data_IF_328083071261
#
_entry.id   IF_328083071261
#
_cell.length_a   1.000
_cell.length_b   1.000
_cell.length_c   1.000
_cell.angle_alpha   90.00
_cell.angle_beta   90.00
_cell.angle_gamma   90.00
#
_symmetry.space_group_name_H-M   'P 1'
#
loop_
_entity.id
_entity.type
_entity.pdbx_description
1 polymer ?
#
# COMPACT_ATOMS: atom_id res chain seq x y z
N UNK A 1 38.31 10.24 13.48
CA UNK A 1 37.79 9.22 14.05
C UNK A 1 38.76 7.85 13.44
N UNK A 2 39.45 7.09 14.07
CA UNK A 2 40.03 6.26 13.98
C UNK A 2 39.25 5.05 12.97
N UNK A 3 39.74 4.58 12.10
CA UNK A 3 38.53 3.39 12.06
C UNK A 3 39.49 1.97 11.17
N UNK A 4 38.80 0.91 11.87
CA UNK A 4 39.52 -0.51 11.91
C UNK A 4 38.40 -0.85 10.57
N UNK A 5 39.05 -1.75 10.06
CA UNK A 5 38.36 -2.69 8.75
C UNK A 5 39.03 -3.93 8.96
N UNK A 6 38.15 -4.70 9.54
CA UNK A 6 38.38 -6.26 9.68
C UNK A 6 37.77 -6.98 8.68
N UNK A 7 38.53 -8.12 8.28
CA UNK A 7 38.20 -8.08 6.40
C UNK A 7 37.10 -9.60 6.60
N UNK A 8 36.49 -9.50 7.34
CA UNK A 8 34.97 -10.23 7.62
C UNK A 8 34.47 -9.79 8.64
N UNK A 9 33.27 -10.25 8.73
CA UNK A 9 32.18 -10.41 10.30
C UNK A 9 32.22 -11.58 11.15
N UNK A 10 33.05 -12.70 10.70
CA UNK A 10 32.96 -13.97 11.94
C UNK A 10 32.89 -13.53 13.15
N UNK A 11 32.29 -14.41 13.93
CA UNK A 11 32.49 -14.13 15.22
C UNK A 11 34.27 -14.42 15.84
N UNK A 12 34.70 -15.32 15.25
CA UNK A 12 36.20 -15.61 15.75
C UNK A 12 37.17 -14.43 15.69
N UNK A 13 37.02 -13.68 14.46
CA UNK A 13 38.03 -12.29 13.98
C UNK A 13 37.28 -11.11 14.93
N UNK A 14 36.16 -11.27 15.48
CA UNK A 14 35.58 -10.11 15.81
C UNK A 14 36.06 -10.16 17.30
N UNK A 15 35.93 -11.58 18.36
CA UNK A 15 36.42 -11.80 19.11
C UNK A 15 38.19 -11.49 19.26
N UNK A 16 38.78 -11.99 18.49
CA UNK A 16 40.33 -12.10 18.26
C UNK A 16 40.56 -10.04 18.64
N UNK A 17 39.63 -9.72 18.17
CA UNK A 17 40.18 -8.03 17.42
C UNK A 17 39.74 -7.57 18.38
N UNK A 18 38.82 -7.55 19.58
CA UNK A 18 38.02 -7.35 20.59
C UNK A 18 39.22 -7.48 21.89
N UNK A 19 40.06 -8.80 21.24
CA UNK A 19 41.09 -9.14 22.64
C UNK A 19 42.38 -8.09 22.76
N UNK A 20 42.45 -7.45 21.48
CA UNK A 20 43.42 -6.29 21.26
C UNK A 20 43.24 -5.25 21.98
N UNK A 21 41.98 -4.55 22.30
CA UNK A 21 42.09 -3.63 22.80
C UNK A 21 41.09 -3.68 24.02
N UNK A 22 41.77 -4.04 25.35
CA UNK A 22 41.19 -4.35 26.58
C UNK A 22 40.29 -3.03 27.22
N UNK A 23 40.69 -1.94 26.43
CA UNK A 23 40.20 -0.85 27.26
C UNK A 23 38.64 -0.56 26.32
N UNK A 24 37.98 -1.32 25.45
CA UNK A 24 36.72 -1.11 25.15
C UNK A 24 35.38 -1.85 26.31
N UNK A 25 34.86 -0.37 26.92
CA UNK A 25 33.85 -0.59 27.73
C UNK A 25 32.71 -0.82 27.19
N UNK A 26 32.48 -0.41 26.08
CA UNK A 26 31.15 -0.16 25.55
C UNK A 26 31.03 -0.72 23.81
N UNK A 27 29.98 -1.83 24.11
CA UNK A 27 29.88 -1.93 22.28
C UNK A 27 28.40 -1.97 21.69
N UNK A 28 28.17 -0.83 20.72
CA UNK A 28 26.97 -0.27 20.27
C UNK A 28 26.93 -1.18 18.98
N UNK A 29 25.99 -2.00 18.59
CA UNK A 29 26.19 -3.55 17.72
C UNK A 29 24.42 -3.27 16.70
N UNK A 30 24.11 -4.48 15.66
CA UNK A 30 23.10 -4.99 15.53
C UNK A 30 22.82 -5.65 16.50
N UNK A 31 21.12 -6.49 15.87
CA UNK A 31 20.98 -7.90 16.37
C UNK A 31 21.63 -8.82 15.61
N UNK A 32 22.77 -8.96 14.91
CA UNK A 32 23.79 -10.00 14.67
C UNK A 32 23.90 -10.65 15.58
N UNK A 33 23.58 -12.46 16.15
CA UNK A 33 23.97 -13.29 17.12
C UNK A 33 25.46 -13.29 16.89
N UNK A 34 26.27 -13.39 15.98
CA UNK A 34 27.67 -13.49 15.75
C UNK A 34 28.44 -12.36 16.61
N UNK A 35 28.32 -10.99 16.34
CA UNK A 35 28.86 -9.57 17.24
C UNK A 35 28.05 -10.36 18.70
N UNK A 36 26.94 -10.42 19.28
CA UNK A 36 26.83 -10.69 20.37
C UNK A 36 27.49 -11.85 20.99
N UNK A 37 28.05 -12.77 20.79
CA UNK A 37 28.63 -13.97 20.90
C UNK A 37 30.47 -13.68 21.12
N UNK A 38 30.70 -12.77 19.29
CA UNK A 38 32.05 -12.66 19.69
C UNK A 38 32.66 -11.78 20.84
N UNK A 39 31.48 -10.89 21.30
CA UNK A 39 31.90 -9.51 22.11
C UNK A 39 31.85 -10.10 23.68
N UNK A 40 31.39 -11.32 23.75
CA UNK A 40 31.12 -11.78 25.10
C UNK A 40 32.35 -12.97 25.34
N UNK A 41 32.82 -13.33 24.03
CA UNK A 41 33.79 -14.27 23.83
C UNK A 41 35.14 -13.39 23.86
N UNK A 42 35.42 -12.17 23.87
CA UNK A 42 36.36 -11.27 23.66
C UNK A 42 36.13 -10.95 25.22
N UNK A 43 35.20 -10.58 26.45
CA UNK A 43 35.17 -10.31 27.68
C UNK A 43 33.70 -10.18 28.00
N UNK A 44 33.58 -10.77 28.75
CA UNK A 44 32.08 -10.43 29.28
C UNK A 44 31.69 -9.07 30.17
N UNK A 45 32.72 -8.26 30.90
CA UNK A 45 32.54 -7.15 31.31
C UNK A 45 31.82 -6.24 30.01
N UNK A 46 32.08 -6.39 29.09
CA UNK A 46 31.67 -5.10 27.83
C UNK A 46 30.11 -4.85 27.50
N UNK A 47 29.85 -3.79 28.13
CA UNK A 47 28.42 -3.25 27.62
C UNK A 47 27.93 -3.34 26.50
N UNK A 48 27.32 -4.44 25.70
CA UNK A 48 26.83 -4.55 24.61
C UNK A 48 25.69 -3.53 24.99
N UNK A 49 25.48 -3.21 23.46
CA UNK A 49 24.34 -1.77 23.35
C UNK A 49 23.57 -2.59 22.16
N UNK A 50 21.89 -2.35 22.21
CA UNK A 50 21.43 -2.81 20.81
C UNK A 50 21.36 -1.27 19.73
N UNK A 51 21.51 -1.21 18.79
CA UNK A 51 21.53 -0.08 18.01
C UNK A 51 20.03 0.19 18.03
N UNK A 52 19.75 1.87 17.75
CA UNK A 52 18.46 2.13 17.81
C UNK A 52 17.87 2.23 16.14
N UNK A 53 18.53 2.53 15.57
CA UNK A 53 18.52 2.87 13.86
C UNK A 53 17.95 1.48 13.78
N UNK A 54 18.55 -0.03 14.46
CA UNK A 54 18.37 -1.32 13.59
C UNK A 54 16.84 -1.46 14.16
N UNK A 55 16.46 -0.60 15.84
CA UNK A 55 15.09 -1.09 16.50
C UNK A 55 14.27 -0.91 15.74
N UNK A 56 14.47 1.26 15.70
CA UNK A 56 13.19 1.31 14.58
C UNK A 56 13.27 0.94 13.25
N UNK A 57 14.02 0.61 12.34
CA UNK A 57 14.11 0.11 11.20
C UNK A 57 13.44 -1.66 11.28
N UNK A 58 13.52 -2.15 11.77
CA UNK A 58 13.48 -3.86 11.99
C UNK A 58 11.59 -3.78 12.11
N UNK A 59 11.12 -2.48 13.31
CA UNK A 59 9.92 -2.60 13.50
C UNK A 59 9.21 -2.05 12.36
N UNK A 60 9.42 -0.93 11.98
CA UNK A 60 8.72 -0.50 10.53
C UNK A 60 8.68 -1.03 9.58
N UNK A 61 9.85 -1.97 9.47
CA UNK A 61 10.03 -3.47 8.07
C UNK A 61 8.86 -4.29 8.61
N UNK A 62 8.15 -4.75 9.64
CA UNK A 62 7.52 -5.86 10.70
C UNK A 62 5.80 -4.85 10.16
N UNK A 63 5.56 -3.59 10.36
CA UNK A 63 4.54 -3.07 10.03
C UNK A 63 4.49 -2.83 8.44
N UNK A 64 5.26 -2.68 7.60
CA UNK A 64 5.03 -2.72 6.27
C UNK A 64 4.98 -4.13 5.46
N UNK A 65 5.02 -5.40 6.44
CA UNK A 65 4.70 -6.67 5.85
C UNK A 65 3.53 -6.80 6.30
N UNK A 66 2.67 -6.08 7.44
CA UNK A 66 1.49 -6.68 8.05
C UNK A 66 0.72 -5.62 7.33
N UNK A 67 0.84 -4.55 7.20
CA UNK A 67 -0.27 -3.23 6.10
C UNK A 67 0.22 -4.37 4.52
N UNK A 68 0.95 -4.77 4.23
CA UNK A 68 1.03 -5.42 2.69
C UNK A 68 0.18 -6.63 2.95
N UNK A 69 -0.03 -7.12 3.90
CA UNK A 69 -1.13 -8.06 3.50
C UNK A 69 -2.65 -7.60 4.33
N UNK A 70 -2.82 -6.81 5.28
CA UNK A 70 -4.11 -6.38 4.99
C UNK A 70 -5.06 -5.32 4.54
N UNK A 71 -4.13 -4.60 3.63
CA UNK A 71 -4.78 -3.04 3.28
C UNK A 71 -4.30 -3.27 1.72
N UNK A 72 -4.87 -3.12 0.65
CA UNK A 72 -4.37 -2.97 -0.34
C UNK A 72 -3.50 -1.78 -0.99
N UNK A 73 -2.84 -1.68 -2.01
CA UNK A 73 -1.68 -0.80 -2.42
C UNK A 73 -2.32 0.58 -2.18
N UNK A 74 -3.58 1.21 -2.92
CA UNK A 74 -4.52 2.17 -2.71
C UNK A 74 -5.63 1.86 -1.85
N UNK A 75 -5.88 2.55 -1.28
CA UNK A 75 -7.27 2.45 -0.15
C UNK A 75 -8.03 3.62 -0.78
N UNK A 76 -9.32 3.71 -1.35
CA UNK A 76 -9.72 4.38 -2.48
C UNK A 76 -11.33 4.89 -1.69
N UNK A 77 -11.92 6.16 -1.63
CA UNK A 77 -13.38 6.41 -1.39
C UNK A 77 -13.66 7.86 -2.72
N UNK A 78 -14.79 7.74 -2.84
CA UNK A 78 -15.94 9.13 -3.10
C UNK A 78 -16.57 9.67 -2.00
N UNK A 79 -16.18 10.89 -1.89
CA UNK A 79 -17.36 11.44 -0.66
C UNK A 79 -18.94 11.84 -1.91
N UNK A 80 -19.73 10.98 -1.30
CA UNK A 80 -20.87 11.29 -1.92
C UNK A 80 -21.89 12.76 -2.08
N UNK A 81 -21.39 13.78 -2.52
CA UNK A 81 -22.39 14.69 -2.83
C UNK A 81 -23.84 14.05 -2.66
N UNK A 82 -24.72 14.80 -2.08
CA UNK A 82 -25.95 14.13 -2.35
C UNK A 82 -26.57 14.17 -3.43
N UNK A 83 -27.15 12.83 -3.59
CA UNK A 83 -27.88 12.24 -5.10
C UNK A 83 -28.17 13.11 -5.86
N UNK A 84 -27.22 14.18 -6.78
CA UNK A 84 -28.49 14.70 -7.86
C UNK A 84 -29.27 13.39 -8.71
N UNK A 85 -30.54 14.30 -9.06
CA UNK A 85 -31.21 13.15 -9.46
C UNK A 85 -30.56 12.65 -10.42
N UNK A 86 -31.54 10.64 -11.08
CA UNK A 86 -31.01 9.84 -11.62
C UNK A 86 -31.58 10.40 -13.24
N UNK A 87 -30.82 10.81 -13.87
CA UNK A 87 -31.13 11.79 -14.91
C UNK A 87 -31.08 10.43 -16.08
N UNK A 88 -32.10 11.39 -17.25
CA UNK A 88 -32.45 9.94 -18.09
C UNK A 88 -31.74 9.87 -19.18
N UNK A 89 -30.69 8.45 -18.90
CA UNK A 89 -30.54 7.79 -19.74
C UNK A 89 -31.34 7.69 -21.60
N UNK A 90 -30.14 8.44 -22.69
CA UNK A 90 -30.64 8.16 -23.94
C UNK A 90 -31.57 6.95 -24.33
N UNK A 91 -32.23 6.89 -25.16
CA UNK A 91 -32.87 6.12 -25.70
C UNK A 91 -31.50 4.61 -26.02
N UNK A 92 -30.83 5.19 -27.32
CA UNK A 92 -29.96 4.11 -27.26
C UNK A 92 -28.82 2.96 -26.19
N UNK A 93 -28.27 4.26 -25.24
CA UNK A 93 -28.34 3.78 -23.60
C UNK A 93 -29.07 2.97 -23.03
N UNK A 94 -30.56 3.31 -22.65
CA UNK A 94 -31.54 2.36 -22.32
C UNK A 94 -31.70 1.13 -22.68
N UNK A 95 -31.33 0.96 -24.40
CA UNK A 95 -31.43 -0.14 -24.93
C UNK A 95 -29.92 -0.92 -24.90
N UNK A 96 -28.88 -0.17 -24.60
CA UNK A 96 -27.78 -1.25 -24.15
C UNK A 96 -28.17 -1.57 -22.61
N UNK A 97 -28.58 -0.89 -21.87
CA UNK A 97 -28.61 -1.75 -20.53
C UNK A 97 -29.77 -2.75 -20.43
N UNK A 98 -30.71 -2.41 -20.89
CA UNK A 98 -32.18 -3.74 -21.00
C UNK A 98 -31.13 -5.06 -21.88
N UNK A 99 -30.71 -4.78 -22.94
CA UNK A 99 -29.94 -5.95 -23.39
C UNK A 99 -28.87 -6.36 -22.77
N UNK A 100 -28.02 -5.66 -21.57
CA UNK A 100 -26.90 -6.11 -20.82
C UNK A 100 -27.99 -7.27 -19.93
N UNK A 101 -28.76 -6.86 -19.62
CA UNK A 101 -29.79 -7.14 -18.02
C UNK A 101 -30.00 -8.64 -18.50
N UNK A 102 -31.36 -8.40 -19.28
CA UNK A 102 -31.78 -9.54 -20.05
C UNK A 102 -30.76 -11.14 -20.59
N UNK A 103 -29.50 -10.54 -20.63
CA UNK A 103 -27.59 -11.15 -20.85
C UNK A 103 -27.60 -11.61 -19.63
N UNK A 104 -27.59 -11.07 -18.27
CA UNK A 104 -27.38 -11.50 -17.33
C UNK A 104 -28.66 -12.45 -16.33
N UNK A 105 -29.40 -11.88 -16.92
CA UNK A 105 -30.58 -12.97 -16.31
C UNK A 105 -30.57 -14.53 -16.87
N UNK A 106 -30.45 -14.30 -17.95
CA UNK A 106 -30.23 -15.26 -18.96
C UNK A 106 -28.56 -16.11 -18.11
N UNK A 107 -27.81 -15.56 -17.88
CA UNK A 107 -26.73 -16.39 -17.22
C UNK A 107 -27.10 -16.97 -15.78
N UNK A 108 -27.59 -15.88 -15.10
CA UNK A 108 -28.15 -16.09 -14.00
C UNK A 108 -29.25 -17.63 -13.86
N UNK A 109 -29.70 -17.95 -14.71
CA UNK A 109 -30.89 -18.87 -14.59
C UNK A 109 -29.82 -20.10 -15.81
N UNK A 110 -28.92 -20.52 -16.42
CA UNK A 110 -27.76 -20.75 -17.12
C UNK A 110 -27.34 -21.31 -15.38
N UNK A 111 -26.62 -20.35 -14.78
CA UNK A 111 -26.27 -20.76 -13.13
C UNK A 111 -26.75 -21.76 -12.02
N UNK A 112 -28.09 -20.98 -12.13
CA UNK A 112 -28.97 -21.58 -11.04
C UNK A 112 -29.47 -23.76 -11.44
N UNK A 113 -29.84 -23.31 -12.78
CA UNK A 113 -30.13 -24.85 -13.35
C UNK A 113 -28.59 -25.90 -13.44
N UNK A 114 -27.47 -25.08 -13.59
CA UNK A 114 -26.06 -25.92 -13.38
C UNK A 114 -25.95 -26.27 -11.69
N UNK A 115 -26.43 -25.48 -10.62
CA UNK A 115 -26.29 -25.60 -9.24
C UNK A 115 -27.04 -26.36 -8.93
N UNK A 116 -28.35 -26.88 -9.68
CA UNK A 116 -29.74 -27.71 -9.12
C UNK A 116 -29.38 -29.07 -10.00
N UNK A 117 -28.16 -29.00 -10.44
CA UNK A 117 -27.07 -30.59 -10.77
C UNK A 117 -27.40 -30.94 -12.78
N UNK A 118 -27.95 -29.88 -12.86
CA UNK A 118 -28.31 -30.18 -14.77
C UNK A 118 -26.69 -30.03 -15.17
N UNK A 119 -26.31 -30.76 -15.64
CA UNK A 119 -25.05 -31.08 -17.17
C UNK A 119 -24.74 -29.88 -18.08
N UNK A 120 -24.03 -29.67 -18.28
CA UNK A 120 -23.00 -28.60 -18.85
C UNK A 120 -23.80 -28.97 -20.33
N UNK A 121 -24.02 -30.07 -20.87
CA UNK A 121 -24.43 -30.79 -22.16
C UNK A 121 -25.99 -30.68 -21.96
N UNK A 122 -26.58 -30.99 -21.13
CA UNK A 122 -28.50 -30.72 -21.02
C UNK A 122 -28.04 -29.14 -21.17
N UNK A 123 -27.30 -28.28 -20.75
CA UNK A 123 -27.54 -27.09 -20.67
C UNK A 123 -27.43 -26.39 -22.11
N UNK A 124 -26.35 -26.86 -22.72
CA UNK A 124 -25.84 -26.62 -23.66
C UNK A 124 -27.68 -26.79 -25.37
N UNK A 125 -28.02 -27.91 -25.19
CA UNK A 125 -28.97 -28.20 -25.44
C UNK A 125 -30.14 -27.24 -25.39
N UNK A 126 -30.54 -27.56 -24.02
CA UNK A 126 -32.11 -26.56 -23.27
C UNK A 126 -31.55 -24.74 -23.63
N UNK A 127 -30.65 -24.75 -23.49
CA UNK A 127 -30.56 -22.84 -23.83
C UNK A 127 -29.87 -22.81 -25.58
N UNK A 128 -29.99 -23.65 -26.05
CA UNK A 128 -29.30 -23.56 -27.61
C UNK A 128 -28.23 -23.02 -28.03
N UNK A 129 -27.39 -22.79 -26.50
CA UNK A 129 -25.71 -22.47 -26.64
C UNK A 129 -24.98 -23.42 -26.74
N UNK A 130 -23.61 -23.08 -27.26
CA UNK A 130 -22.31 -23.91 -27.68
C UNK A 130 -21.87 -24.18 -26.09
N UNK A 131 -21.52 -24.94 -25.98
CA UNK A 131 -20.84 -25.48 -24.76
C UNK A 131 -19.45 -24.80 -24.31
N UNK A 132 -19.06 -24.34 -24.91
CA UNK A 132 -17.83 -23.10 -24.67
C UNK A 132 -18.60 -21.98 -24.19
N UNK A 133 -19.73 -21.52 -24.52
CA UNK A 133 -20.52 -20.75 -24.14
C UNK A 133 -21.10 -20.89 -22.30
N UNK A 134 -21.91 -22.28 -22.39
CA UNK A 134 -22.41 -22.13 -21.06
C UNK A 134 -20.93 -22.36 -19.91
N UNK A 135 -19.72 -22.93 -20.39
CA UNK A 135 -18.60 -22.94 -19.25
C UNK A 135 -18.13 -21.44 -19.27
N UNK A 136 -18.42 -20.66 -20.13
CA UNK A 136 -18.18 -19.61 -19.93
C UNK A 136 -19.30 -18.60 -19.10
N UNK A 137 -20.43 -18.90 -19.16
CA UNK A 137 -21.19 -18.37 -17.96
C UNK A 137 -21.36 -18.70 -17.23
N UNK A 138 -20.88 -20.03 -16.37
CA UNK A 138 -21.05 -20.68 -15.52
C UNK A 138 -19.76 -19.90 -14.63
N UNK A 139 -18.88 -19.80 -15.31
CA UNK A 139 -17.09 -19.62 -14.53
C UNK A 139 -17.83 -17.51 -14.69
N UNK A 140 -18.33 -17.21 -15.11
CA UNK A 140 -18.25 -15.55 -15.06
C UNK A 140 -18.95 -15.08 -13.56
N UNK A 141 -18.05 -14.65 -12.81
CA UNK A 141 -18.42 -14.03 -11.36
C UNK A 141 -19.28 -12.51 -11.69
N UNK A 142 -19.38 -11.80 -12.79
CA UNK A 142 -20.11 -10.27 -12.59
C UNK A 142 -20.56 -10.64 -14.09
N UNK A 143 -21.63 -9.26 -14.13
CA UNK A 143 -22.22 -8.82 -15.40
C UNK A 143 -21.50 -8.89 -16.32
N UNK A 144 -22.19 -9.15 -17.90
CA UNK A 144 -21.24 -9.20 -19.13
C UNK A 144 -20.76 -7.72 -19.70
N UNK A 145 -19.96 -7.07 -19.64
CA UNK A 145 -19.64 -6.04 -19.86
C UNK A 145 -19.52 -6.15 -21.38
N UNK A 146 -20.39 -4.63 -22.19
CA UNK A 146 -20.39 -5.05 -23.68
C UNK A 146 -19.58 -4.02 -24.03
N UNK A 147 -18.42 -3.69 -23.54
CA UNK A 147 -18.01 -2.41 -23.95
C UNK A 147 -16.39 -3.49 -24.51
N UNK A 148 -16.85 -2.88 -25.83
CA UNK A 148 -15.23 -3.30 -26.98
C UNK A 148 -14.19 -2.55 -26.31
N UNK A 149 -13.13 -3.37 -25.71
CA UNK A 149 -11.81 -1.43 -25.96
C UNK A 149 -11.54 -1.15 -27.03
N UNK A 150 -12.17 0.20 -27.06
CA UNK A 150 -12.33 1.24 -27.95
C UNK A 150 -10.70 1.40 -27.91
N UNK A 151 -9.68 1.15 -29.13
CA UNK A 151 -8.76 1.57 -28.96
C UNK A 151 -8.29 2.87 -29.03
N UNK A 152 -8.35 3.37 -28.19
CA UNK A 152 -8.08 5.15 -27.94
C UNK A 152 -7.06 5.92 -29.04
N UNK A 153 -7.86 6.06 -30.17
CA UNK A 153 -7.02 6.83 -31.27
C UNK A 153 -6.11 7.98 -30.82
N UNK A 154 -6.78 8.70 -29.68
CA UNK A 154 -6.00 9.95 -29.50
C UNK A 154 -4.98 9.83 -28.16
N UNK A 155 -4.87 8.55 -27.86
CA UNK A 155 -3.76 8.25 -26.30
C UNK A 155 -2.37 9.10 -26.44
N UNK A 156 -2.67 10.13 -25.74
CA UNK A 156 -1.03 10.99 -25.66
C UNK A 156 -0.96 12.39 -25.68
N UNK A 157 -1.88 12.43 -26.66
CA UNK A 157 -2.66 13.96 -26.92
C UNK A 157 -3.89 14.35 -25.81
N UNK A 158 -4.29 13.61 -24.83
CA UNK A 158 -5.20 13.76 -23.66
C UNK A 158 -4.92 15.57 -23.31
N UNK A 159 -4.03 15.13 -22.52
CA UNK A 159 -3.45 16.20 -21.81
C UNK A 159 -3.72 17.86 -22.47
N UNK A 160 -2.98 17.51 -23.87
CA UNK A 160 -3.24 19.12 -24.93
C UNK A 160 -4.07 19.46 -24.87
N UNK A 161 -5.46 18.59 -25.71
CA UNK A 161 -6.43 18.75 -25.75
C UNK A 161 -7.34 19.27 -24.51
N UNK A 162 -6.96 18.98 -23.39
CA UNK A 162 -7.45 19.26 -22.41
C UNK A 162 -7.04 21.14 -22.04
N UNK A 163 -5.93 21.27 -22.17
CA UNK A 163 -5.19 22.53 -22.39
C UNK A 163 -5.30 23.27 -23.39
N UNK A 164 -5.60 23.03 -24.33
CA UNK A 164 -6.50 24.03 -25.71
C UNK A 164 -7.99 24.44 -25.43
N UNK A 165 -8.56 22.99 -25.17
CA UNK A 165 -10.22 23.22 -24.70
C UNK A 165 -10.20 24.03 -23.21
N UNK A 166 -9.44 24.58 -22.63
CA UNK A 166 -9.41 25.45 -21.41
C UNK A 166 -9.06 27.05 -21.82
N UNK A 167 -8.55 26.84 -22.60
CA UNK A 167 -7.94 28.55 -23.31
C UNK A 167 -9.34 28.44 -24.23
N UNK A 168 -9.79 27.84 -24.90
CA UNK A 168 -11.53 27.79 -25.33
C UNK A 168 -11.50 27.86 -27.12
N UNK A 169 -10.04 27.18 -27.58
CA UNK A 169 -9.73 26.72 -29.04
C UNK A 169 -11.17 26.04 -29.76
N UNK A 170 -10.94 26.90 -31.16
CA UNK A 170 -12.35 25.64 -31.90
C UNK A 170 -11.98 24.21 -32.46
N UNK A 171 -12.51 23.54 -32.62
CA UNK A 171 -12.70 22.39 -33.01
C UNK A 171 -11.45 21.92 -33.88
N UNK A 172 -10.74 22.85 -34.88
CA UNK A 172 -9.93 22.95 -36.00
C UNK A 172 -9.05 23.12 -35.51
N UNK A 173 -8.26 24.48 -34.76
CA UNK A 173 -7.42 24.52 -34.13
C UNK A 173 -6.65 23.05 -33.45
N UNK A 174 -7.83 22.47 -32.38
CA UNK A 174 -7.16 21.58 -31.58
C UNK A 174 -7.19 20.71 -32.72
N UNK A 175 -7.21 20.22 -33.96
CA UNK A 175 -7.05 18.76 -34.71
C UNK A 175 -5.39 19.60 -35.41
N UNK A 176 -5.55 20.95 -34.87
CA UNK A 176 -4.35 21.16 -36.40
C UNK A 176 -2.91 21.47 -35.31
N UNK A 177 -3.14 22.12 -34.36
CA UNK A 177 -2.38 22.13 -32.83
C UNK A 177 -1.94 20.72 -32.38
N UNK A 178 -2.49 19.48 -32.34
CA UNK A 178 -1.71 18.20 -32.23
C UNK A 178 -1.68 17.64 -33.43
N UNK A 179 -1.94 18.06 -34.60
CA UNK A 179 -0.75 17.46 -36.08
C UNK A 179 0.49 18.08 -35.89
N UNK A 180 0.90 18.94 -35.60
CA UNK A 180 1.74 19.71 -35.48
C UNK A 180 2.34 18.79 -34.03
N UNK A 181 2.17 18.15 -33.42
CA UNK A 181 2.95 17.61 -32.12
C UNK A 181 2.82 15.95 -32.60
N UNK A 182 2.67 16.01 -33.77
CA UNK A 182 2.63 14.47 -34.36
C UNK A 182 1.49 13.39 -34.54
N UNK A 183 0.47 14.17 -34.28
CA UNK A 183 -0.91 13.43 -34.26
C UNK A 183 -1.24 12.92 -35.83
N UNK A 184 -1.21 11.30 -36.27
CA UNK A 184 -1.87 11.09 -37.25
C UNK A 184 -2.97 10.55 -37.31
N UNK A 185 -3.95 10.80 -36.44
CA UNK A 185 -4.74 9.99 -36.56
C UNK A 185 -6.27 11.54 -37.15
N UNK A 186 -7.26 10.51 -36.68
CA UNK A 186 -8.40 11.06 -37.98
C UNK A 186 -9.36 12.16 -36.93
N UNK A 187 -9.76 13.26 -37.82
CA UNK A 187 -10.73 14.60 -37.51
C UNK A 187 -11.67 13.54 -36.42
N UNK A 188 -12.25 12.94 -36.46
CA UNK A 188 -13.40 12.43 -36.08
C UNK A 188 -13.31 11.65 -34.79
N UNK A 189 -12.08 10.81 -34.51
CA UNK A 189 -11.18 11.08 -32.65
C UNK A 189 -11.43 12.29 -31.99
N UNK A 190 -10.48 12.83 -32.80
CA UNK A 190 -10.66 14.38 -31.82
C UNK A 190 -11.57 14.85 -31.65
N UNK A 191 -12.59 14.75 -32.52
CA UNK A 191 -14.15 15.42 -32.25
C UNK A 191 -14.64 14.59 -31.28
N UNK A 192 -14.82 13.45 -31.06
CA UNK A 192 -15.12 12.65 -30.44
C UNK A 192 -14.47 12.77 -28.79
N UNK A 193 -13.23 13.10 -29.03
CA UNK A 193 -12.65 13.33 -27.62
C UNK A 193 -13.32 14.82 -27.06
N UNK A 194 -12.80 15.90 -28.05
CA UNK A 194 -13.08 17.10 -27.02
C UNK A 194 -14.64 17.58 -27.23
N UNK A 195 -15.83 16.59 -28.24
CA UNK A 195 -17.05 17.09 -27.44
C UNK A 195 -17.62 16.11 -26.28
N UNK A 196 -17.07 14.49 -25.83
CA UNK A 196 -16.72 14.20 -24.59
C UNK A 196 -16.50 15.38 -23.52
N UNK A 197 -15.65 15.57 -23.65
CA UNK A 197 -14.76 17.07 -22.91
C UNK A 197 -15.96 17.95 -22.52
N UNK A 198 -16.14 18.28 -23.86
CA UNK A 198 -17.03 19.54 -23.95
C UNK A 198 -18.74 19.17 -23.36
N UNK A 199 -19.00 18.01 -23.12
CA UNK A 199 -20.42 17.35 -22.89
C UNK A 199 -20.16 17.35 -21.26
N UNK A 200 -18.76 16.76 -20.45
CA UNK A 200 -18.32 16.88 -19.35
C UNK A 200 -18.63 18.04 -18.55
N UNK A 201 -17.99 19.03 -19.16
CA UNK A 201 -17.88 20.66 -18.78
C UNK A 201 -19.56 21.09 -18.73
N UNK A 202 -19.86 20.94 -19.84
CA UNK A 202 -21.84 21.17 -19.53
C UNK A 202 -22.33 20.79 -18.94
N UNK A 203 -22.30 19.49 -18.59
CA UNK A 203 -22.85 18.61 -17.77
C UNK A 203 -22.54 18.98 -16.36
N UNK A 204 -21.93 19.85 -15.49
CA UNK A 204 -21.24 20.14 -14.26
C UNK A 204 -20.24 18.85 -13.72
N UNK A 205 -20.06 17.87 -14.88
CA UNK A 205 -19.57 16.97 -13.97
C UNK A 205 -17.93 16.70 -12.88
N UNK A 206 -18.17 17.48 -12.31
CA UNK A 206 -17.15 17.28 -11.18
C UNK A 206 -17.30 15.62 -10.82
N UNK A 207 -15.99 15.14 -11.47
CA UNK A 207 -16.01 13.42 -10.92
C UNK A 207 -15.84 13.66 -9.42
N UNK A 208 -16.91 13.04 -8.90
CA UNK A 208 -16.67 13.49 -7.43
C UNK A 208 -15.45 12.55 -6.77
N UNK A 209 -14.60 13.98 -5.67
CA UNK A 209 -13.23 13.36 -6.02
C UNK A 209 -13.00 11.70 -5.16
N UNK A 210 -12.39 11.11 -5.74
CA UNK A 210 -12.33 10.46 -5.90
C UNK A 210 -10.83 10.66 -5.05
N UNK A 211 -11.11 10.54 -3.31
CA UNK A 211 -9.74 9.92 -2.56
C UNK A 211 -8.84 9.29 -2.47
N UNK A 212 -7.40 9.03 -2.75
CA UNK A 212 -6.64 8.00 -2.83
C UNK A 212 -5.41 7.95 -1.70
N UNK A 213 -5.48 6.92 -0.70
CA UNK A 213 -4.35 7.09 0.22
C UNK A 213 -3.38 5.57 -0.34
N UNK A 214 -2.37 5.70 -0.81
CA UNK A 214 -1.52 4.91 -1.03
C UNK A 214 -1.18 3.89 0.42
N UNK A 215 -0.48 2.77 0.20
CA UNK A 215 -0.14 1.92 1.19
C UNK A 215 1.05 2.51 1.84
N UNK A 216 1.98 3.47 1.44
CA UNK A 216 3.01 4.13 2.23
C UNK A 216 2.53 5.40 2.30
N UNK A 217 1.86 5.94 1.99
CA UNK A 217 0.73 7.06 3.16
C UNK A 217 0.43 6.87 4.54
N UNK A 218 -0.16 5.39 4.51
CA UNK A 218 -0.89 5.09 5.54
C UNK A 218 0.85 4.65 6.70
N UNK A 219 1.13 3.70 5.88
CA UNK A 219 2.43 3.49 6.69
C UNK A 219 3.62 4.86 7.51
N UNK A 220 3.36 5.86 6.48
CA UNK A 220 4.31 7.23 7.00
C UNK A 220 3.44 7.72 8.21
N UNK A 221 1.86 7.41 7.92
CA UNK A 221 1.02 8.06 9.39
C UNK A 221 1.01 7.38 10.63
N UNK A 222 1.03 5.98 10.12
CA UNK A 222 1.56 4.93 11.35
C UNK A 222 2.76 4.97 11.69
N UNK A 223 4.07 6.51 11.21
CA UNK A 223 5.37 6.03 11.89
C UNK A 223 5.43 7.53 12.39
N UNK A 224 5.03 8.44 12.18
CA UNK A 224 4.76 9.72 12.06
C UNK A 224 4.31 9.98 14.08
N UNK A 225 4.20 11.12 14.19
CA UNK A 225 3.30 11.53 15.45
C UNK A 225 1.89 12.50 15.15
N UNK A 226 0.70 12.13 15.76
CA UNK A 226 -0.43 12.37 15.39
C UNK A 226 -0.50 13.80 15.05
N UNK A 227 0.07 14.82 15.80
CA UNK A 227 0.43 15.85 15.34
C UNK A 227 0.90 16.32 14.42
N UNK A 228 2.12 15.94 13.80
CA UNK A 228 2.80 16.17 12.46
C UNK A 228 1.73 15.53 11.61
N UNK A 229 0.60 15.27 11.82
CA UNK A 229 -0.51 15.09 10.32
C UNK A 229 -1.12 16.46 10.37
N UNK A 230 -1.15 16.61 9.18
CA UNK A 230 -2.13 18.46 8.76
C UNK A 230 -3.41 17.73 8.81
N UNK A 231 -4.59 18.96 8.75
CA UNK A 231 -6.30 19.17 8.98
C UNK A 231 -6.72 17.99 8.42
N UNK A 232 -6.24 17.47 6.42
CA UNK A 232 -6.51 16.93 5.73
C UNK A 232 -6.35 15.79 6.12
N UNK A 233 -5.10 15.25 6.02
CA UNK A 233 -3.85 14.05 6.19
C UNK A 233 -4.88 13.57 7.60
N UNK A 234 -5.06 13.88 8.52
CA UNK A 234 -6.52 13.40 9.85
C UNK A 234 -7.65 12.82 9.44
N UNK A 235 -8.52 13.65 8.64
CA UNK A 235 -9.53 13.03 8.19
C UNK A 235 -9.41 12.01 7.00
N UNK A 236 -8.09 11.83 6.30
CA UNK A 236 -7.79 11.25 5.36
C UNK A 236 -8.14 9.75 6.18
N UNK A 237 -7.05 10.12 6.69
CA UNK A 237 -6.61 8.61 8.16
C UNK A 237 -7.54 8.06 8.96
N UNK A 238 -8.67 9.22 9.32
CA UNK A 238 -9.80 8.65 9.85
C UNK A 238 -10.72 7.58 8.79
N UNK A 239 -10.94 8.33 7.85
CA UNK A 239 -11.52 7.56 6.43
C UNK A 239 -10.90 5.57 6.18
N UNK A 240 -9.63 5.67 6.35
CA UNK A 240 -9.01 4.32 6.46
C UNK A 240 -9.21 3.59 7.45
N UNK A 241 -9.32 3.88 8.91
CA UNK A 241 -9.86 3.38 10.12
C UNK A 241 -11.12 2.96 9.93
N UNK A 242 -11.74 3.68 9.22
CA UNK A 242 -13.57 3.93 9.12
C UNK A 242 -14.04 2.17 7.54
N UNK A 243 -12.81 2.68 6.86
CA UNK A 243 -12.97 1.33 5.93
C UNK A 243 -11.97 0.16 6.53
N UNK A 244 -10.97 0.12 7.35
CA UNK A 244 -10.50 -1.16 7.79
C UNK A 244 -9.91 -1.03 9.24
N UNK A 245 -10.74 -1.52 9.95
CA UNK A 245 -11.16 -1.14 11.27
C UNK A 245 -9.90 -2.07 12.54
N UNK A 246 -9.53 -3.28 11.50
CA UNK A 246 -8.45 -3.97 12.14
C UNK A 246 -6.84 -3.50 12.10
N UNK A 247 -7.08 -2.41 11.41
CA UNK A 247 -5.60 -1.90 11.50
C UNK A 247 -5.84 -0.53 13.08
N UNK A 248 -6.53 -0.73 13.44
CA UNK A 248 -6.44 0.76 14.52
C UNK A 248 -5.83 0.02 16.09
N UNK A 249 -6.29 -1.42 16.43
CA UNK A 249 -5.41 -1.75 17.48
C UNK A 249 -3.71 -1.83 16.95
N UNK A 250 -2.97 -2.23 15.65
CA UNK A 250 -2.08 -2.16 14.80
C UNK A 250 -1.62 -0.99 15.18
N UNK A 251 -2.16 0.15 15.28
CA UNK A 251 -1.87 1.75 15.20
C UNK A 251 -1.35 2.05 16.45
N UNK A 252 -2.11 1.47 17.61
CA UNK A 252 -2.27 2.39 18.61
C UNK A 252 -0.67 1.43 19.30
N UNK A 253 -0.27 -0.09 18.90
CA UNK A 253 0.85 -0.71 19.27
C UNK A 253 1.72 -0.01 18.77
N UNK A 254 2.05 0.61 17.20
CA UNK A 254 3.43 1.34 16.47
C UNK A 254 3.30 2.45 17.59
N UNK A 255 2.58 3.51 17.84
CA UNK A 255 2.43 4.68 18.26
C UNK A 255 3.15 4.09 20.21
N UNK A 256 2.61 3.57 20.78
CA UNK A 256 3.04 3.28 22.21
C UNK A 256 4.54 2.45 22.08
N UNK A 257 4.55 1.54 20.96
CA UNK A 257 6.25 1.69 20.94
C UNK A 257 6.69 2.85 20.36
N UNK A 258 6.69 3.44 19.35
CA UNK A 258 7.42 4.44 19.07
C UNK A 258 7.72 5.72 19.87
N UNK A 259 6.61 5.89 21.07
CA UNK A 259 6.94 6.46 22.06
C UNK A 259 7.56 6.41 23.18
N UNK A 260 7.40 4.59 23.85
CA UNK A 260 8.71 4.13 24.45
C UNK A 260 9.44 4.47 24.00
N UNK A 261 10.48 4.82 22.65
CA UNK A 261 11.89 4.79 22.14
C UNK A 261 11.73 6.13 22.52
N UNK A 262 10.68 7.28 21.89
CA UNK A 262 11.15 8.70 21.63
C UNK A 262 11.61 9.16 23.40
N UNK A 263 10.89 8.55 24.07
CA UNK A 263 10.93 8.96 25.82
C UNK A 263 12.17 8.05 26.56
N UNK A 264 12.84 7.56 25.95
CA UNK A 264 13.69 6.04 26.56
C UNK A 264 13.05 5.53 27.79
N UNK A 265 11.47 5.12 27.38
CA UNK A 265 10.92 4.81 28.50
C UNK A 265 10.54 3.23 28.42
N UNK A 266 12.10 2.71 29.07
CA UNK A 266 11.98 1.27 29.13
C UNK A 266 10.84 0.46 30.24
N UNK A 267 10.04 1.15 30.64
CA UNK A 267 9.16 0.50 31.27
C UNK A 267 7.99 0.28 30.44
N UNK A 268 7.67 1.36 30.09
CA UNK A 268 6.53 1.72 28.96
C UNK A 268 6.91 0.23 27.45
N UNK A 269 8.75 0.42 27.42
CA UNK A 269 8.49 -0.74 26.44
C UNK A 269 8.65 -2.62 27.10
N UNK A 270 9.02 -2.52 28.26
CA UNK A 270 8.49 -3.67 28.91
C UNK A 270 7.18 -4.09 28.83
N UNK A 271 6.41 -2.97 28.87
CA UNK A 271 4.77 -3.44 28.99
C UNK A 271 4.08 -3.70 27.56
N UNK A 272 4.78 -3.26 26.71
CA UNK A 272 4.77 -3.44 25.34
C UNK A 272 5.07 -4.65 24.73
N UNK A 273 6.44 -4.97 25.08
CA UNK A 273 7.40 -6.23 24.59
C UNK A 273 6.26 -7.45 25.54
N UNK A 274 5.47 -7.48 26.58
CA UNK A 274 4.67 -8.28 27.03
C UNK A 274 3.45 -8.64 26.32
N UNK A 275 2.71 -7.49 26.07
CA UNK A 275 1.85 -7.44 25.21
C UNK A 275 2.05 -7.98 24.01
N UNK A 276 3.06 -7.72 23.46
CA UNK A 276 3.00 -8.83 21.85
C UNK A 276 3.91 -10.37 22.25
N UNK A 277 4.17 -10.66 23.10
CA UNK A 277 4.69 -11.59 23.56
C UNK A 277 3.14 -13.12 24.21
N UNK A 278 1.92 -12.07 24.61
CA UNK A 278 1.28 -13.02 24.73
C UNK A 278 0.67 -14.34 24.12
N UNK A 279 0.21 -13.97 22.84
CA UNK A 279 -0.24 -14.67 21.69
C UNK A 279 0.62 -14.96 20.68
N UNK A 280 0.89 -15.61 19.94
CA UNK A 280 1.59 -16.23 18.47
C UNK A 280 1.39 -15.47 17.34
N UNK A 281 -0.71 -14.91 17.81
CA UNK A 281 -1.33 -14.19 16.84
C UNK A 281 -0.58 -12.61 17.06
N UNK A 282 -0.32 -12.46 17.96
CA UNK A 282 0.23 -10.93 18.23
C UNK A 282 1.04 -10.16 17.32
N UNK A 283 0.72 -9.03 16.33
CA UNK A 283 1.44 -8.65 15.14
C UNK A 283 3.28 -8.70 15.17
N UNK A 284 3.17 -8.13 16.36
CA UNK A 284 5.08 -8.10 16.19
C UNK A 284 5.89 -9.12 17.15
N UNK A 285 4.77 -10.58 17.51
CA UNK A 285 5.23 -11.69 18.31
C UNK A 285 6.65 -12.09 17.82
N UNK A 286 7.22 -12.37 16.47
CA UNK A 286 8.14 -12.77 16.24
C UNK A 286 9.14 -11.66 16.20
N UNK A 287 9.25 -10.65 16.08
CA UNK A 287 10.12 -9.68 16.26
C UNK A 287 9.81 -9.09 18.01
N UNK A 288 9.05 -9.04 18.81
CA UNK A 288 9.29 -9.13 20.41
C UNK A 288 9.58 -10.56 20.68
N UNK A 289 9.98 -11.77 20.03
CA UNK A 289 10.41 -12.92 20.75
C UNK A 289 12.26 -13.01 20.45
N UNK A 290 12.69 -12.40 19.20
CA UNK A 290 14.09 -11.61 19.04
C UNK A 290 14.25 -10.78 19.87
N UNK A 291 13.64 -9.66 20.57
CA UNK A 291 14.38 -8.69 21.36
C UNK A 291 14.10 -9.64 22.47
N UNK A 292 13.46 -10.07 23.16
CA UNK A 292 13.48 -10.59 24.30
C UNK A 292 14.69 -11.40 24.32
N UNK A 293 15.73 -11.88 23.49
CA UNK A 293 16.68 -12.71 23.98
C UNK A 293 18.15 -11.75 23.42
N UNK A 294 17.85 -10.52 23.41
CA UNK A 294 18.74 -9.66 23.68
C UNK A 294 18.05 -8.46 24.74
N UNK A 295 17.56 -8.79 25.57
CA UNK A 295 17.28 -7.85 26.59
C UNK A 295 17.88 -7.17 27.53
N UNK A 296 19.19 -7.30 27.94
CA UNK A 296 19.90 -6.73 28.16
C UNK A 296 20.78 -5.43 27.41
N UNK A 297 21.26 -5.60 26.12
CA UNK A 297 21.48 -5.08 25.39
C UNK A 297 20.48 -4.12 24.86
N UNK A 298 19.44 -3.96 24.95
CA UNK A 298 17.95 -3.66 24.87
C UNK A 298 17.85 -2.82 26.08
N UNK A 299 17.92 -3.02 26.83
CA UNK A 299 17.86 -2.34 28.53
C UNK A 299 19.03 -0.82 28.11
N UNK A 300 20.18 -1.35 27.86
CA UNK A 300 21.14 -0.38 27.52
C UNK A 300 20.78 0.60 26.53
N UNK A 301 20.38 0.11 25.35
CA UNK A 301 19.80 0.95 24.19
C UNK A 301 18.44 1.92 24.58
N UNK A 302 18.41 1.88 25.78
CA UNK A 302 17.23 2.83 26.47
C UNK A 302 17.97 3.75 27.30
N UNK A 303 19.08 2.96 28.06
CA UNK A 303 19.61 3.64 29.22
C UNK A 303 21.11 4.40 28.83
N UNK A 304 21.30 4.24 28.10
CA UNK A 304 22.84 4.38 27.75
C UNK A 304 23.15 5.26 26.26
N UNK A 305 23.69 6.27 25.98
CA UNK A 305 23.82 7.49 25.39
C UNK A 305 23.92 6.87 23.66
N UNK A 306 24.64 5.67 23.70
CA UNK A 306 25.28 5.18 22.33
C UNK A 306 24.67 4.83 21.68
N UNK A 307 24.67 4.59 20.27
CA UNK A 307 24.15 4.33 19.05
C UNK A 307 24.56 4.35 17.92
N UNK A 308 24.64 2.99 16.71
CA UNK A 308 25.52 3.46 15.42
C UNK A 308 24.59 4.57 14.68
N UNK A 309 23.41 4.38 14.78
CA UNK A 309 22.50 5.42 13.93
C UNK A 309 23.06 6.95 13.30
N UNK A 310 23.50 7.46 13.47
CA UNK A 310 23.90 8.80 13.40
C UNK A 310 24.74 8.16 11.70
N UNK A 311 26.16 6.88 11.86
CA UNK A 311 26.64 6.41 10.64
C UNK A 311 26.14 6.15 10.19
N UNK A 312 25.18 5.26 10.23
CA UNK A 312 23.98 4.66 9.32
C UNK A 312 23.28 5.06 8.80
N UNK A 313 22.27 6.10 8.98
CA UNK A 313 21.99 7.25 8.22
C UNK A 313 22.69 7.77 7.51
N UNK A 314 24.02 7.89 7.34
CA UNK A 314 25.22 8.69 6.30
C UNK A 314 25.24 7.40 5.25
N UNK A 315 25.61 6.22 5.58
CA UNK A 315 25.95 4.72 4.81
C UNK A 315 24.58 4.24 4.07
N UNK A 316 23.35 4.48 4.59
CA UNK A 316 22.07 3.94 4.07
C UNK A 316 21.43 4.82 3.50
N UNK A 317 22.53 5.98 2.68
CA UNK A 317 21.48 7.20 2.17
C UNK A 317 20.92 7.52 0.16
#
# INVERSE_FOLDING_TARGET
>A
MPLALLPNRESKQVTQWLKTYPHIEVVSRDGFTGFRQAISDANSSILQVYDRWHFIRNAKKQLEKILTASVPSTISWSTKLPIQPVEKMTKAEKEKEIRQNRKWELIQRIKQAHRAGKSMCTLAKEYKLSWKTIQKYIQMNGPPSSDRYKKNLVRGFDNLIIQLESKSHTLKEIDQLIRLEGYSGTFSAVRTVVETLRRNRKQGHRQNPVYHVSRQQLIRWFWIHPEQLNKKEKQDFVQCFSKYPEIRPLYQMVQNYRESVKQSNYKQFLNWLKQQLSHKQQPFYHYARRLRSDLQAIKHAFLLPYSNGVLEGQINR
#
